data_IF_557403914396
#
_entry.id   IF_557403914396
#
_cell.length_a   1.000
_cell.length_b   1.000
_cell.length_c   1.000
_cell.angle_alpha   90.00
_cell.angle_beta   90.00
_cell.angle_gamma   90.00
#
_symmetry.space_group_name_H-M   'P 1'
#
loop_
_entity.id
_entity.type
_entity.pdbx_description
1 polymer ?
#
# COMPACT_ATOMS: atom_id res chain seq x y z
N UNK A 1 0.65 2.11 -19.89
CA UNK A 1 1.35 3.61 -19.55
C UNK A 1 1.05 4.48 -20.44
N UNK A 2 -0.27 4.52 -21.25
CA UNK A 2 -0.46 5.34 -22.51
C UNK A 2 -0.03 7.07 -22.73
N UNK A 3 -0.40 7.13 -21.12
CA UNK A 3 -0.24 8.63 -20.69
C UNK A 3 1.16 9.06 -20.74
N UNK A 4 1.58 9.87 -21.10
CA UNK A 4 3.01 10.38 -20.26
C UNK A 4 3.21 11.00 -19.68
N UNK A 5 2.72 11.61 -18.37
CA UNK A 5 2.72 12.18 -17.17
C UNK A 5 3.08 11.09 -16.37
N UNK A 6 1.70 9.84 -16.42
CA UNK A 6 1.66 8.52 -15.56
C UNK A 6 3.12 7.95 -15.93
N UNK A 7 3.94 8.12 -17.26
CA UNK A 7 4.94 7.24 -17.37
C UNK A 7 6.22 8.60 -16.21
N UNK A 8 6.36 9.51 -16.57
CA UNK A 8 7.46 10.18 -15.75
C UNK A 8 6.80 10.35 -14.02
N UNK A 9 5.84 10.30 -14.07
CA UNK A 9 5.35 9.78 -12.11
C UNK A 9 5.74 8.75 -11.78
N UNK A 10 5.38 7.58 -12.55
CA UNK A 10 5.80 6.10 -12.08
C UNK A 10 7.32 5.67 -11.55
N UNK A 11 8.07 6.20 -12.88
CA UNK A 11 9.63 6.32 -12.89
C UNK A 11 10.43 7.72 -11.75
N UNK A 12 9.57 8.42 -10.98
CA UNK A 12 9.95 9.43 -10.05
C UNK A 12 9.93 8.67 -8.59
N UNK A 13 10.66 8.68 -7.98
CA UNK A 13 11.19 8.09 -6.29
C UNK A 13 10.56 9.42 -5.23
N UNK A 14 9.84 9.60 -4.86
CA UNK A 14 9.89 10.40 -3.54
C UNK A 14 10.13 9.77 -2.23
N UNK A 15 10.91 10.63 -1.59
CA UNK A 15 11.26 10.42 0.02
C UNK A 15 10.57 11.00 0.84
N UNK A 16 10.08 10.34 1.95
CA UNK A 16 9.25 11.23 2.85
C UNK A 16 10.55 12.50 3.16
N UNK A 17 9.66 13.92 3.15
CA UNK A 17 10.05 15.08 3.92
C UNK A 17 10.58 16.16 3.15
N UNK A 18 10.91 15.14 1.67
CA UNK A 18 11.69 15.99 0.09
C UNK A 18 10.37 15.86 -0.54
N UNK A 19 10.28 17.55 -1.10
CA UNK A 19 9.35 18.02 -1.80
C UNK A 19 9.34 17.63 -3.49
N UNK A 20 10.77 17.61 -3.39
CA UNK A 20 11.07 17.13 -4.98
C UNK A 20 11.09 15.31 -5.09
N UNK A 21 11.48 14.93 -6.42
CA UNK A 21 11.90 13.69 -6.26
C UNK A 21 13.59 13.39 -6.45
N UNK A 22 13.82 12.72 -5.11
CA UNK A 22 15.31 12.34 -5.49
C UNK A 22 15.98 11.64 -6.48
N UNK A 23 15.07 11.13 -6.99
CA UNK A 23 14.77 10.76 -8.57
C UNK A 23 14.12 10.80 -9.30
N UNK A 24 14.61 11.71 -10.56
CA UNK A 24 13.29 12.06 -11.29
C UNK A 24 13.32 11.19 -12.43
N UNK A 25 13.80 10.48 -12.69
CA UNK A 25 13.73 8.79 -13.59
C UNK A 25 14.74 8.02 -13.46
N UNK A 26 13.84 6.68 -12.98
CA UNK A 26 14.77 5.37 -12.47
C UNK A 26 15.14 4.56 -14.18
N UNK A 27 14.14 4.80 -14.77
CA UNK A 27 14.25 4.17 -16.15
C UNK A 27 14.16 2.64 -16.16
N UNK A 28 14.56 1.56 -16.47
CA UNK A 28 14.75 0.54 -16.51
C UNK A 28 14.69 -0.25 -14.73
N UNK A 29 15.22 0.62 -13.75
CA UNK A 29 15.48 0.56 -12.18
C UNK A 29 13.94 0.16 -11.82
N UNK A 30 13.08 1.21 -12.34
CA UNK A 30 11.44 1.27 -11.98
C UNK A 30 11.25 -0.33 -11.55
N UNK A 31 10.83 -1.23 -12.79
CA UNK A 31 10.80 -2.58 -12.85
C UNK A 31 10.90 -3.34 -11.78
N UNK A 32 12.44 -3.15 -11.45
CA UNK A 32 13.46 -4.71 -10.37
C UNK A 32 12.96 -3.49 -9.24
N UNK A 33 12.63 -1.90 -8.67
CA UNK A 33 12.57 -1.56 -7.60
C UNK A 33 10.94 -1.95 -7.06
N UNK A 34 10.40 -1.89 -8.15
CA UNK A 34 8.20 -2.23 -8.01
C UNK A 34 8.68 -3.73 -7.88
N UNK A 35 9.41 -4.74 -8.59
CA UNK A 35 9.52 -6.14 -8.16
C UNK A 35 10.06 -6.89 -6.76
N UNK A 36 10.92 -5.83 -6.11
CA UNK A 36 11.69 -5.76 -4.97
C UNK A 36 10.49 -5.28 -3.64
N UNK A 37 9.98 -4.56 -4.30
CA UNK A 37 8.95 -3.77 -3.34
C UNK A 37 7.62 -4.59 -2.71
N UNK A 38 7.13 -5.39 -3.78
CA UNK A 38 5.95 -6.23 -3.92
C UNK A 38 5.93 -7.52 -3.50
N UNK A 39 7.37 -7.92 -3.89
CA UNK A 39 7.47 -8.93 -3.63
C UNK A 39 8.28 -9.05 -1.79
N UNK A 40 8.90 -8.03 -1.50
CA UNK A 40 9.51 -8.09 -0.35
C UNK A 40 8.31 -7.95 0.32
N UNK A 41 6.97 -7.14 0.49
CA UNK A 41 5.89 -7.06 1.15
C UNK A 41 5.68 -7.95 1.23
N UNK A 42 4.80 -8.78 0.44
CA UNK A 42 4.39 -10.01 0.01
C UNK A 42 4.99 -10.91 1.16
N UNK A 43 6.12 -10.85 1.11
CA UNK A 43 7.28 -11.73 2.16
C UNK A 43 7.11 -11.43 3.61
N UNK A 44 7.02 -9.92 3.68
CA UNK A 44 7.46 -9.47 5.30
C UNK A 44 5.75 -9.60 6.01
N UNK A 45 4.53 -9.75 5.25
CA UNK A 45 3.09 -10.05 6.12
C UNK A 45 3.41 -11.48 6.24
N UNK A 46 3.86 -12.03 5.20
CA UNK A 46 3.66 -13.71 5.50
C UNK A 46 4.86 -13.77 6.55
N UNK A 47 5.88 -13.74 6.90
CA UNK A 47 6.53 -13.70 8.18
C UNK A 47 6.07 -13.45 9.19
N UNK A 48 5.29 -12.19 9.00
CA UNK A 48 4.55 -11.53 10.72
C UNK A 48 3.43 -12.63 10.94
N UNK A 49 2.75 -13.54 10.37
CA UNK A 49 1.17 -14.31 10.18
C UNK A 49 2.39 -15.34 11.17
N UNK A 50 2.76 -15.17 12.22
CA UNK A 50 2.91 -16.38 12.89
C UNK A 50 2.47 -16.35 14.82
N UNK A 51 1.51 -15.37 14.60
CA UNK A 51 1.06 -15.20 15.95
C UNK A 51 -0.59 -14.66 15.78
N UNK A 52 -1.41 -15.21 16.66
CA UNK A 52 -2.89 -15.04 16.42
C UNK A 52 -3.23 -13.35 16.15
N UNK A 53 -3.71 -12.99 15.56
CA UNK A 53 -4.10 -11.30 14.96
C UNK A 53 -2.95 -10.30 14.92
N UNK A 54 -1.70 -10.98 14.59
CA UNK A 54 -0.75 -9.75 14.50
C UNK A 54 -0.52 -9.79 13.49
N UNK A 55 -0.97 -10.34 12.17
CA UNK A 55 -0.40 -9.68 10.94
C UNK A 55 -1.43 -8.82 10.62
N UNK A 56 -3.01 -9.84 10.74
CA UNK A 56 -3.91 -8.88 10.57
C UNK A 56 -3.82 -7.32 11.48
N UNK A 57 -3.52 -7.23 12.30
CA UNK A 57 -3.46 -6.12 13.08
C UNK A 57 -2.68 -5.00 12.14
N UNK A 58 -1.32 -5.34 12.20
CA UNK A 58 -0.99 -4.39 11.79
C UNK A 58 -1.12 -4.52 9.78
N UNK A 59 -1.27 -4.86 9.53
CA UNK A 59 -2.25 -4.74 8.37
C UNK A 59 -3.90 -3.71 8.22
N UNK A 60 -4.48 -4.04 9.41
CA UNK A 60 -5.37 -2.88 8.91
C UNK A 60 -5.01 -1.33 9.29
N UNK A 61 -3.75 -1.20 10.39
CA UNK A 61 -3.57 -0.07 10.39
C UNK A 61 -2.60 0.45 9.52
N UNK A 62 -2.25 -0.34 8.84
CA UNK A 62 -1.64 -0.10 7.74
C UNK A 62 -2.05 0.66 5.77
N UNK A 63 -3.14 -0.37 6.03
CA UNK A 63 -4.57 -0.07 5.21
C UNK A 63 -5.48 1.30 5.25
N UNK A 64 -5.58 1.51 6.68
CA UNK A 64 -6.16 3.20 6.89
C UNK A 64 -5.10 3.93 6.93
N UNK A 65 -3.72 4.14 6.96
CA UNK A 65 -3.04 4.70 6.57
C UNK A 65 -2.84 5.09 5.32
N UNK A 66 -2.66 4.46 4.31
CA UNK A 66 -2.48 4.56 2.74
C UNK A 66 -4.16 5.08 2.29
N UNK A 67 -5.14 4.23 2.66
CA UNK A 67 -6.41 5.07 2.71
C UNK A 67 -6.62 6.71 2.70
N UNK A 68 -5.74 6.81 4.22
CA UNK A 68 -5.94 8.55 3.97
C UNK A 68 -4.90 8.96 3.13
N UNK A 69 -3.63 8.50 2.73
CA UNK A 69 -2.38 8.93 1.54
C UNK A 69 -2.97 8.83 0.29
N UNK A 70 -3.84 7.71 -0.38
CA UNK A 70 -4.16 7.92 -1.51
C UNK A 70 -5.45 8.60 -1.66
N UNK A 71 -6.25 9.39 -0.52
CA UNK A 71 -7.35 9.95 -1.10
C UNK A 71 -6.93 11.47 -1.13
N UNK A 72 -5.74 11.77 -0.11
CA UNK A 72 -5.15 13.37 -0.28
C UNK A 72 -3.95 13.22 -1.14
N UNK A 73 -3.55 12.65 -1.66
CA UNK A 73 -2.54 12.25 -2.91
C UNK A 73 -3.67 12.23 -3.98
N UNK A 74 -4.91 11.92 -4.02
CA UNK A 74 -5.82 12.08 -5.53
C UNK A 74 -6.88 13.23 -5.12
N UNK A 75 -7.18 14.19 -4.37
CA UNK A 75 -7.61 15.28 -4.24
C UNK A 75 -6.64 16.76 -4.36
N UNK A 76 -7.00 17.03 -5.17
CA UNK A 76 -5.98 17.76 -6.11
C UNK A 76 -5.68 19.50 -4.97
N UNK A 77 -6.85 19.63 -4.09
CA UNK A 77 -6.96 20.82 -2.64
C UNK A 77 -5.54 20.31 -2.04
N UNK A 78 -6.19 18.90 -1.31
CA UNK A 78 -5.27 18.32 -0.86
C UNK A 78 -4.15 18.31 -0.45
N UNK A 79 -3.68 17.78 -1.43
CA UNK A 79 -2.14 17.27 -2.73
C UNK A 79 -1.82 18.88 -2.37
N UNK A 80 -2.23 20.03 -2.95
CA UNK A 80 -1.60 21.23 -2.68
C UNK A 80 -1.62 21.94 -1.52
N UNK A 81 -2.25 22.13 -0.76
CA UNK A 81 -1.96 22.25 0.76
C UNK A 81 -1.19 21.71 1.49
N UNK A 82 -1.15 20.18 1.75
CA UNK A 82 -0.57 18.96 2.09
C UNK A 82 1.09 19.09 1.47
N UNK A 83 1.32 19.72 0.02
CA UNK A 83 2.26 19.83 -0.40
C UNK A 83 3.09 18.16 -0.88
N UNK A 84 1.96 17.05 -1.28
CA UNK A 84 2.19 15.83 -1.38
C UNK A 84 2.15 15.59 -3.13
N UNK A 85 3.01 14.84 -4.00
CA UNK A 85 2.07 14.54 -5.27
C UNK A 85 1.09 14.39 -5.45
N UNK A 86 0.45 15.23 -6.47
CA UNK A 86 -0.93 14.45 -7.13
C UNK A 86 -0.62 14.09 -8.32
N UNK A 87 -1.56 12.62 -7.78
CA UNK A 87 -2.03 11.61 -8.42
C UNK A 87 -3.42 11.83 -9.32
N UNK A 88 -3.87 11.73 -10.12
CA UNK A 88 -5.25 11.63 -10.44
C UNK A 88 -5.94 10.44 -10.96
N UNK A 89 -7.10 10.18 -9.90
CA UNK A 89 -7.86 9.33 -9.67
C UNK A 89 -7.00 8.21 -8.85
N UNK A 90 -6.11 8.67 -8.24
CA UNK A 90 -4.98 7.98 -6.93
C UNK A 90 -6.16 7.23 -5.70
N UNK A 91 -7.45 8.47 -5.91
CA UNK A 91 -8.51 8.23 -4.45
C UNK A 91 -9.53 6.79 -4.78
N UNK A 92 -9.19 6.29 -5.89
CA UNK A 92 -9.82 5.04 -5.76
C UNK A 92 -9.24 4.17 -5.40
N UNK A 93 -7.74 4.49 -4.53
CA UNK A 93 -7.28 3.07 -3.52
C UNK A 93 -7.62 3.23 -2.64
N UNK A 94 -8.29 4.56 -2.19
CA UNK A 94 -9.03 4.65 -0.94
C UNK A 94 -9.85 3.16 -0.76
N UNK A 95 -11.25 3.11 -1.75
CA UNK A 95 -11.80 2.22 -1.89
C UNK A 95 -11.43 0.83 -1.40
N UNK A 96 -9.95 0.42 -2.25
CA UNK A 96 -9.73 -0.69 -2.16
C UNK A 96 -8.94 -0.87 -0.79
N UNK A 97 -8.47 0.16 -0.04
CA UNK A 97 -7.83 -0.11 1.63
C UNK A 97 -8.76 -0.56 2.30
N UNK A 98 -10.18 0.72 2.14
CA UNK A 98 -10.70 0.99 3.18
C UNK A 98 -11.89 -0.85 3.27
N UNK A 99 -12.08 -1.73 2.32
CA UNK A 99 -12.25 -2.88 1.98
C UNK A 99 -11.82 -3.83 2.44
N UNK A 100 -10.22 -3.24 2.43
CA UNK A 100 -9.44 -4.17 2.91
C UNK A 100 -8.91 -3.88 4.45
N UNK A 101 -9.45 -3.18 5.06
CA UNK A 101 -9.76 -2.56 6.50
C UNK A 101 -11.05 -3.42 7.12
N UNK A 102 -11.96 -3.29 6.47
CA UNK A 102 -13.52 -3.98 6.71
C UNK A 102 -13.23 -4.98 6.68
N UNK A 103 -12.63 -5.92 5.53
CA UNK A 103 -12.53 -7.73 5.87
C UNK A 103 -11.14 -7.84 6.64
N UNK A 104 -10.49 -7.41 7.01
CA UNK A 104 -9.50 -7.77 7.59
C UNK A 104 -9.82 -7.29 9.26
N UNK A 105 -10.69 -6.30 9.97
CA UNK A 105 -11.68 -6.00 10.82
C UNK A 105 -12.66 -7.44 11.41
N UNK A 106 -12.64 -8.35 9.89
CA UNK A 106 -14.02 -9.24 10.27
C UNK A 106 -13.09 -10.53 10.52
N UNK A 107 -12.51 -10.41 9.68
CA UNK A 107 -11.60 -11.84 9.73
C UNK A 107 -10.54 -11.50 11.03
N UNK A 108 -9.98 -10.69 11.82
CA UNK A 108 -9.80 -10.27 13.03
C UNK A 108 -10.54 -11.05 14.22
N UNK A 109 -11.82 -10.76 13.90
CA UNK A 109 -13.10 -11.39 14.37
C UNK A 109 -12.77 -12.45 14.60
N UNK A 110 -12.05 -13.39 13.81
CA UNK A 110 -12.26 -14.98 14.15
C UNK A 110 -10.56 -15.54 14.49
N UNK A 111 -9.90 -14.75 14.06
CA UNK A 111 -7.96 -15.06 14.30
C UNK A 111 -7.55 -14.12 15.37
N UNK A 112 -8.25 -13.16 16.36
CA UNK A 112 -7.67 -12.86 17.85
C UNK A 112 -7.69 -13.77 18.73
N UNK A 113 -6.79 -13.43 19.64
CA UNK A 113 -6.09 -14.83 20.46
C UNK A 113 -8.02 -15.60 20.96
N UNK A 114 -7.80 -16.70 21.22
CA UNK A 114 -7.35 -17.62 20.79
C UNK A 114 -7.96 -17.97 19.65
N UNK A 115 -7.06 -17.70 18.41
CA UNK A 115 -7.72 -18.16 17.02
C UNK A 115 -8.24 -19.22 16.50
N UNK A 116 -9.54 -19.22 15.81
CA UNK A 116 -10.12 -20.12 15.18
C UNK A 116 -9.84 -20.34 13.66
N UNK A 117 -9.57 -19.43 13.18
CA UNK A 117 -9.12 -19.46 11.75
C UNK A 117 -7.97 -18.81 11.26
N UNK A 118 -7.25 -19.38 10.70
CA UNK A 118 -5.43 -19.04 10.27
C UNK A 118 -5.71 -18.37 8.91
N UNK A 119 -4.85 -17.21 8.69
CA UNK A 119 -4.63 -16.69 7.36
C UNK A 119 -4.12 -17.51 6.27
N UNK A 120 -2.86 -17.94 6.79
CA UNK A 120 -2.10 -18.81 5.53
C UNK A 120 -1.18 -17.90 4.53
N UNK A 121 -0.63 -18.98 3.87
CA UNK A 121 0.06 -18.35 2.51
C UNK A 121 -0.90 -17.62 1.51
N UNK A 122 -2.03 -18.06 1.41
CA UNK A 122 -3.09 -17.18 0.05
C UNK A 122 -3.26 -15.74 0.76
N UNK A 123 -3.61 -15.67 1.98
CA UNK A 123 -3.93 -14.70 2.93
C UNK A 123 -3.13 -13.52 2.86
N UNK A 124 -1.54 -13.86 3.22
CA UNK A 124 -0.52 -13.19 3.77
C UNK A 124 -0.06 -12.49 2.69
N UNK A 125 0.51 -13.46 1.73
CA UNK A 125 1.14 -13.29 0.10
C UNK A 125 0.21 -12.14 -0.64
N UNK A 126 -0.96 -12.16 -0.34
CA UNK A 126 -2.03 -11.50 -1.06
C UNK A 126 -1.91 -10.38 -0.59
N UNK A 127 -2.02 -10.06 0.46
CA UNK A 127 -2.31 -8.56 1.22
C UNK A 127 -1.42 -8.08 1.11
N UNK A 128 -0.02 -8.54 1.27
CA UNK A 128 1.31 -7.90 1.60
C UNK A 128 1.28 -7.38 0.11
N UNK A 129 1.27 -8.35 -1.35
CA UNK A 129 1.18 -7.83 -2.70
C UNK A 129 0.20 -6.80 -2.58
N UNK A 130 -0.84 -6.75 -2.24
CA UNK A 130 -1.78 -5.57 -2.32
C UNK A 130 -1.10 -4.41 -1.52
N UNK A 131 -0.61 -4.23 -0.37
CA UNK A 131 -0.13 -3.22 -0.06
C UNK A 131 0.97 -2.22 -0.48
N UNK A 132 2.18 -3.64 -1.49
CA UNK A 132 3.24 -3.23 -2.42
C UNK A 132 2.72 -2.52 -3.38
N UNK A 133 1.70 -2.39 -3.90
CA UNK A 133 0.88 -2.03 -5.04
C UNK A 133 0.44 -0.59 -4.84
N UNK A 134 -0.08 -0.37 -3.63
CA UNK A 134 -1.11 0.79 -3.06
C UNK A 134 -0.28 2.07 -2.54
#
# INVERSE_FOLDING_TARGET
LTNPSLQVQARSLYLPFFKVPVITNMGWFTLIFFAVVIVGSSNAVNLTDGLDGLAIGCTVTVALAYAFLSYAAGNFRIAEYLQVPFYAFSGELTVICAALVGAGLGFLWFNCHPAKVFMGDTGSLAIGGMIGVV
#
